data_IF_110924314133
#
_entry.id   IF_110924314133
#
_cell.length_a   1.000
_cell.length_b   1.000
_cell.length_c   1.000
_cell.angle_alpha   90.00
_cell.angle_beta   90.00
_cell.angle_gamma   90.00
#
_symmetry.space_group_name_H-M   'P 1'
#
loop_
_entity.id
_entity.type
_entity.pdbx_description
1 polymer ?
#
# COMPACT_ATOMS: atom_id res chain seq x y z
N UNK A 1 6.37 -71.85 -36.22
CA UNK A 1 7.13 -71.10 -34.60
C UNK A 1 6.17 -70.46 -33.68
N UNK A 2 4.70 -70.41 -34.30
CA UNK A 2 3.73 -69.93 -33.14
C UNK A 2 3.35 -71.88 -32.15
N UNK A 3 3.35 -72.76 -33.20
CA UNK A 3 3.40 -73.86 -32.60
C UNK A 3 4.34 -74.65 -31.09
N UNK A 4 5.57 -74.07 -31.89
CA UNK A 4 6.84 -74.39 -30.39
C UNK A 4 6.45 -73.76 -29.06
N UNK A 5 6.30 -72.44 -29.75
CA UNK A 5 6.39 -71.15 -28.76
C UNK A 5 4.86 -71.86 -28.08
N UNK A 6 3.78 -72.24 -28.37
CA UNK A 6 2.39 -72.95 -27.73
C UNK A 6 2.87 -74.15 -26.85
N UNK A 7 3.74 -75.05 -27.44
CA UNK A 7 4.04 -76.42 -26.91
C UNK A 7 4.87 -76.38 -25.51
N UNK A 8 6.06 -74.64 -25.61
CA UNK A 8 6.98 -74.87 -24.52
C UNK A 8 6.20 -73.70 -23.32
N UNK A 9 5.06 -73.02 -23.88
CA UNK A 9 3.95 -72.57 -22.46
C UNK A 9 3.29 -73.56 -21.69
N UNK A 10 3.07 -74.42 -22.57
CA UNK A 10 1.73 -75.42 -22.39
C UNK A 10 2.32 -76.93 -21.21
N UNK A 11 4.22 -76.77 -21.26
CA UNK A 11 4.90 -77.82 -20.72
C UNK A 11 5.35 -77.24 -19.38
N UNK A 12 5.13 -75.74 -19.39
CA UNK A 12 6.48 -75.46 -18.33
C UNK A 12 5.09 -75.23 -17.02
N UNK A 13 5.24 -76.25 -16.15
CA UNK A 13 5.03 -76.60 -14.47
C UNK A 13 5.37 -75.97 -14.32
N UNK A 14 5.80 -74.93 -13.11
CA UNK A 14 6.45 -74.85 -12.02
C UNK A 14 6.26 -75.73 -11.07
N UNK A 15 7.71 -76.10 -9.91
CA UNK A 15 7.43 -76.63 -9.53
C UNK A 15 7.37 -76.01 -7.83
N UNK A 16 7.36 -76.59 -7.12
CA UNK A 16 6.94 -75.82 -5.33
C UNK A 16 7.88 -74.96 -4.99
N UNK A 17 8.79 -75.13 -5.46
CA UNK A 17 10.53 -74.72 -4.74
C UNK A 17 10.14 -73.38 -5.57
N UNK A 18 10.10 -73.25 -7.34
CA UNK A 18 10.18 -71.91 -8.10
C UNK A 18 9.33 -70.79 -7.83
N UNK A 19 8.08 -71.26 -7.52
CA UNK A 19 6.79 -70.37 -7.29
C UNK A 19 7.15 -70.03 -5.68
N UNK A 20 7.86 -70.70 -4.64
CA UNK A 20 8.31 -69.79 -3.52
C UNK A 20 9.30 -68.64 -3.70
N UNK A 21 10.11 -69.23 -4.63
CA UNK A 21 11.36 -68.60 -5.05
C UNK A 21 10.89 -67.16 -5.51
N UNK A 22 9.95 -67.30 -6.60
CA UNK A 22 9.49 -65.51 -7.37
C UNK A 22 8.45 -64.75 -6.59
N UNK A 23 7.63 -65.71 -4.88
CA UNK A 23 7.03 -64.84 -4.84
C UNK A 23 7.98 -64.22 -3.19
N UNK A 24 9.41 -64.93 -3.01
CA UNK A 24 9.71 -64.33 -2.09
C UNK A 24 10.63 -63.04 -3.17
N UNK A 25 11.35 -63.29 -4.10
CA UNK A 25 11.63 -62.15 -5.09
C UNK A 25 10.74 -60.92 -5.24
N UNK A 26 9.06 -61.20 -5.46
CA UNK A 26 8.26 -60.58 -5.79
C UNK A 26 8.30 -59.54 -4.24
N UNK A 27 7.92 -60.55 -3.23
CA UNK A 27 7.91 -59.55 -2.01
C UNK A 27 9.21 -58.83 -1.28
N UNK A 28 10.34 -59.32 -2.06
CA UNK A 28 11.54 -58.65 -1.83
C UNK A 28 11.79 -56.91 -2.50
N UNK A 29 11.12 -57.13 -4.06
CA UNK A 29 11.32 -56.07 -4.77
C UNK A 29 9.85 -55.28 -4.32
N UNK A 30 8.94 -55.73 -4.08
CA UNK A 30 7.69 -54.55 -3.48
C UNK A 30 8.10 -54.01 -1.94
N UNK A 31 8.62 -54.55 -1.09
CA UNK A 31 9.21 -53.77 0.01
C UNK A 31 10.23 -53.02 -0.43
N UNK A 32 11.29 -53.11 -1.19
CA UNK A 32 12.22 -52.14 -1.67
C UNK A 32 11.19 -51.03 -2.50
N UNK A 33 10.85 -51.10 -3.56
CA UNK A 33 9.82 -50.41 -3.80
C UNK A 33 8.75 -49.27 -3.07
N UNK A 34 8.14 -50.10 -2.13
CA UNK A 34 7.26 -49.00 -0.97
C UNK A 34 8.21 -48.32 -0.31
N UNK A 35 9.58 -48.37 0.04
CA UNK A 35 10.43 -47.62 0.64
C UNK A 35 10.93 -47.09 -0.11
N UNK A 36 11.56 -46.93 -1.15
CA UNK A 36 11.72 -45.58 -1.96
C UNK A 36 10.47 -44.86 -1.94
N UNK A 37 9.27 -45.52 -2.75
CA UNK A 37 8.34 -44.59 -2.98
C UNK A 37 7.47 -43.95 -1.74
N UNK A 38 7.57 -44.56 -0.72
CA UNK A 38 7.27 -44.09 0.55
C UNK A 38 7.63 -42.43 0.82
N UNK A 39 9.03 -43.13 0.83
CA UNK A 39 9.89 -42.32 1.53
C UNK A 39 9.88 -40.72 0.83
N UNK A 40 9.81 -41.27 -0.76
CA UNK A 40 9.65 -39.98 -1.66
C UNK A 40 8.55 -39.16 -1.36
N UNK A 41 7.53 -39.83 -1.54
CA UNK A 41 6.21 -39.17 -1.46
C UNK A 41 6.14 -38.10 0.01
N UNK A 42 6.09 -39.02 1.39
CA UNK A 42 6.12 -38.30 2.76
C UNK A 42 7.15 -37.07 2.62
N UNK A 43 8.50 -37.38 1.77
CA UNK A 43 9.70 -35.98 2.03
C UNK A 43 8.90 -35.23 1.29
N UNK A 44 8.51 -35.68 -0.13
CA UNK A 44 7.53 -34.30 -0.78
C UNK A 44 6.39 -33.63 -0.28
N UNK A 45 5.71 -34.97 0.82
CA UNK A 45 4.11 -34.31 1.53
C UNK A 45 4.77 -33.30 2.65
N UNK A 46 5.71 -33.48 3.20
CA UNK A 46 6.37 -32.80 4.65
C UNK A 46 6.93 -31.47 4.37
N UNK A 47 7.97 -31.63 2.94
CA UNK A 47 7.82 -30.13 2.56
C UNK A 47 7.03 -29.52 2.45
N UNK A 48 6.06 -29.72 1.51
CA UNK A 48 5.17 -28.75 0.98
C UNK A 48 4.08 -28.59 2.27
N UNK A 49 4.25 -29.59 3.28
CA UNK A 49 3.60 -29.15 4.45
C UNK A 49 4.07 -27.93 5.36
N UNK A 50 5.25 -27.84 5.30
CA UNK A 50 6.14 -26.74 5.87
C UNK A 50 6.07 -25.68 5.31
N UNK A 51 6.47 -25.79 3.76
CA UNK A 51 5.99 -24.79 2.85
C UNK A 51 5.02 -23.56 3.18
N UNK A 52 3.83 -24.21 3.70
CA UNK A 52 2.48 -23.92 3.62
C UNK A 52 2.51 -23.65 4.89
N UNK A 53 2.49 -24.47 5.77
CA UNK A 53 2.78 -23.79 7.39
C UNK A 53 3.52 -22.49 7.85
N UNK A 54 4.68 -22.47 6.85
CA UNK A 54 5.40 -20.92 7.19
C UNK A 54 4.98 -19.73 6.28
N UNK A 55 3.95 -20.21 5.23
CA UNK A 55 3.68 -19.00 4.28
C UNK A 55 2.24 -18.97 4.94
N UNK A 56 1.37 -19.74 5.82
CA UNK A 56 0.15 -19.23 6.84
C UNK A 56 0.68 -18.59 7.77
N UNK A 57 1.89 -18.67 8.28
CA UNK A 57 2.11 -17.90 9.91
C UNK A 57 3.04 -16.72 9.23
N UNK A 58 3.60 -17.08 8.18
CA UNK A 58 3.70 -15.12 7.46
C UNK A 58 2.62 -14.28 7.57
N UNK A 59 1.80 -14.86 7.07
CA UNK A 59 0.36 -14.14 6.29
C UNK A 59 -0.26 -13.85 7.78
N UNK A 60 -0.47 -14.63 8.75
CA UNK A 60 -1.36 -14.20 9.74
C UNK A 60 -0.32 -13.17 10.27
N UNK A 61 1.25 -13.35 10.59
CA UNK A 61 1.93 -11.91 11.71
C UNK A 61 1.95 -10.78 10.37
N UNK A 62 1.50 -10.73 8.79
CA UNK A 62 0.93 -9.40 8.17
C UNK A 62 -0.09 -8.77 8.78
N UNK A 63 -1.00 -9.93 8.48
CA UNK A 63 -2.52 -9.79 8.91
C UNK A 63 -2.70 -9.21 10.74
N UNK A 64 -2.00 -9.75 11.45
CA UNK A 64 -1.81 -9.39 13.10
C UNK A 64 -1.54 -7.89 12.79
N UNK A 65 -0.37 -7.36 12.41
CA UNK A 65 0.02 -5.95 12.47
C UNK A 65 -0.98 -5.11 11.59
N UNK A 66 -1.51 -5.42 10.15
CA UNK A 66 -2.51 -4.77 9.89
C UNK A 66 -3.91 -4.23 10.14
N UNK A 67 -4.21 -5.12 11.27
CA UNK A 67 -5.48 -5.59 12.07
C UNK A 67 -5.41 -4.71 12.84
N UNK A 68 -3.97 -4.41 13.69
CA UNK A 68 -3.79 -3.62 15.19
C UNK A 68 -4.09 -2.03 14.60
N UNK A 69 -3.47 -2.05 13.36
CA UNK A 69 -3.39 -0.23 13.00
C UNK A 69 -4.69 0.17 11.89
N UNK A 70 -5.39 -0.79 11.12
CA UNK A 70 -6.03 -0.41 9.99
C UNK A 70 -6.91 0.38 10.32
N UNK A 71 -8.04 0.20 10.92
CA UNK A 71 -8.93 1.14 11.98
C UNK A 71 -8.37 2.71 12.37
N UNK A 72 -7.38 2.33 12.98
CA UNK A 72 -6.81 4.19 13.05
C UNK A 72 -6.76 4.87 11.70
N UNK A 73 -5.34 4.09 11.08
CA UNK A 73 -5.24 4.56 9.63
C UNK A 73 -6.22 5.26 8.60
N UNK A 74 -7.37 4.34 8.82
CA UNK A 74 -8.99 4.48 7.87
C UNK A 74 -9.18 5.72 8.65
N UNK A 75 -8.98 5.82 9.63
CA UNK A 75 -9.96 6.97 10.94
C UNK A 75 -8.93 8.66 10.21
N UNK A 76 -7.59 8.38 10.33
CA UNK A 76 -7.00 9.73 9.96
C UNK A 76 -7.09 9.91 8.43
N UNK A 77 -7.49 8.75 7.39
CA UNK A 77 -7.47 9.47 6.16
C UNK A 77 -8.71 9.71 5.68
N UNK A 78 -10.16 9.40 6.59
CA UNK A 78 -11.24 9.85 6.59
C UNK A 78 -11.14 11.83 7.12
N UNK A 79 -10.33 11.76 8.15
CA UNK A 79 -10.22 13.36 8.79
C UNK A 79 -9.84 13.89 7.82
N UNK A 80 -8.60 12.97 7.32
CA UNK A 80 -7.83 14.11 6.19
C UNK A 80 -9.02 14.37 4.74
N UNK A 81 -9.55 13.50 4.17
CA UNK A 81 -10.62 13.33 3.24
C UNK A 81 -11.25 14.58 3.40
N UNK A 82 -12.00 14.68 4.34
CA UNK A 82 -13.39 15.83 5.06
C UNK A 82 -12.42 17.04 4.94
N UNK A 83 -10.85 16.87 5.06
CA UNK A 83 -10.06 18.46 5.37
C UNK A 83 -9.56 18.75 3.71
N UNK A 84 -9.52 17.78 2.91
CA UNK A 84 -9.17 18.41 1.64
C UNK A 84 -10.68 18.58 0.88
N UNK A 85 -12.08 18.25 1.05
CA UNK A 85 -12.69 18.38 0.50
C UNK A 85 -13.15 20.27 0.87
N UNK A 86 -12.63 20.45 2.24
CA UNK A 86 -13.21 21.51 2.87
C UNK A 86 -11.93 22.52 2.50
N UNK A 87 -10.80 22.02 1.98
CA UNK A 87 -10.00 23.05 1.95
C UNK A 87 -10.06 23.19 -0.23
N UNK A 88 -10.18 22.50 -0.42
CA UNK A 88 -10.29 22.31 -2.10
C UNK A 88 -11.62 23.86 -2.42
N UNK A 89 -13.09 23.19 -1.72
CA UNK A 89 -13.54 24.41 -1.76
C UNK A 89 -13.35 25.73 -1.29
N UNK A 90 -12.28 25.89 -0.07
CA UNK A 90 -13.03 27.20 0.72
C UNK A 90 -10.96 27.38 0.67
N UNK A 91 -10.38 27.30 -0.04
CA UNK A 91 -8.52 27.84 0.04
C UNK A 91 -8.37 29.47 -0.75
N UNK A 92 -9.58 29.80 -0.92
CA UNK A 92 -9.95 31.40 -1.43
C UNK A 92 -9.73 32.34 -0.38
N UNK A 93 -10.15 31.51 0.81
CA UNK A 93 -10.70 32.35 1.92
C UNK A 93 -9.60 32.46 3.07
N UNK A 94 -8.16 31.88 2.63
CA UNK A 94 -6.71 31.92 2.97
C UNK A 94 -6.47 31.36 4.78
N UNK A 95 -7.54 30.38 4.90
CA UNK A 95 -7.50 30.15 6.03
C UNK A 95 -6.30 28.99 6.89
N UNK A 96 -5.81 28.60 5.75
CA UNK A 96 -4.50 28.09 5.41
C UNK A 96 -3.19 29.23 5.78
N UNK A 97 -3.67 29.62 5.53
CA UNK A 97 -2.10 31.05 5.58
C UNK A 97 -1.93 31.48 6.74
N UNK A 98 -0.67 31.66 7.46
CA UNK A 98 -0.07 32.50 8.15
C UNK A 98 -0.06 34.26 7.91
N UNK A 99 -0.50 34.60 8.14
CA UNK A 99 -0.03 36.26 7.85
C UNK A 99 1.21 36.53 7.85
N UNK A 100 2.00 37.32 7.05
CA UNK A 100 3.50 37.75 7.06
C UNK A 100 3.94 38.88 8.23
N UNK A 101 3.17 39.34 8.57
CA UNK A 101 2.73 39.50 10.68
C UNK A 101 3.25 39.24 11.18
N UNK A 102 2.80 38.05 10.92
CA UNK A 102 3.26 36.97 12.39
C UNK A 102 4.04 36.19 12.58
N UNK A 103 4.14 35.48 10.89
CA UNK A 103 5.32 34.60 10.60
C UNK A 103 5.87 33.60 11.62
N UNK A 104 4.35 33.64 12.45
CA UNK A 104 4.91 32.69 13.68
C UNK A 104 3.95 31.37 14.03
N UNK A 105 4.34 30.48 13.34
CA UNK A 105 3.90 28.88 13.83
C UNK A 105 3.44 28.27 14.72
N UNK A 106 4.36 29.24 16.07
CA UNK A 106 3.94 28.54 17.67
C UNK A 106 2.46 29.29 17.72
N UNK A 107 2.49 30.43 17.37
CA UNK A 107 0.76 30.74 17.77
C UNK A 107 -1.12 29.59 17.08
N UNK A 108 -1.34 29.37 17.67
CA UNK A 108 -2.52 28.38 17.29
C UNK A 108 -3.28 29.30 16.37
N UNK A 109 -3.36 28.68 14.69
CA UNK A 109 -3.83 28.85 14.30
C UNK A 109 -5.06 27.73 13.28
N UNK A 110 -5.91 27.69 14.09
CA UNK A 110 -7.29 26.37 14.04
C UNK A 110 -7.19 25.75 12.55
N UNK A 111 -7.34 26.46 11.88
CA UNK A 111 -7.40 25.62 10.35
C UNK A 111 -5.61 25.10 10.24
N UNK A 112 -4.92 26.02 9.78
CA UNK A 112 -3.38 25.58 9.42
C UNK A 112 -3.21 24.21 10.17
N UNK A 113 -3.06 24.48 11.39
CA UNK A 113 -2.40 23.27 12.71
C UNK A 113 -3.39 22.16 12.54
N UNK A 114 -4.79 22.31 12.32
CA UNK A 114 -5.96 20.76 12.18
C UNK A 114 -5.48 20.50 11.25
N UNK A 115 -4.85 21.30 9.89
CA UNK A 115 -4.70 20.51 8.55
C UNK A 115 -3.49 19.41 8.37
N UNK A 116 -2.38 20.58 9.26
CA UNK A 116 -0.88 19.79 9.66
C UNK A 116 -1.21 18.43 10.33
N UNK A 117 -1.99 18.68 11.44
CA UNK A 117 -1.99 17.41 12.32
C UNK A 117 -2.67 16.55 11.59
N UNK A 118 -3.64 16.53 10.95
CA UNK A 118 -4.48 14.98 10.14
C UNK A 118 -3.62 14.82 9.05
N UNK A 119 -2.52 15.74 8.43
CA UNK A 119 -1.54 14.83 7.73
C UNK A 119 -1.00 14.02 8.65
N UNK A 120 0.09 14.46 9.47
CA UNK A 120 0.72 13.95 10.48
C UNK A 120 0.13 12.10 10.84
N UNK A 121 -1.08 12.69 11.06
CA UNK A 121 -1.66 11.67 11.39
C UNK A 121 -1.64 10.26 10.79
N UNK A 122 -1.62 10.41 9.41
CA UNK A 122 -1.70 9.36 8.41
C UNK A 122 -0.01 8.84 8.31
N UNK A 123 0.45 9.84 8.60
CA UNK A 123 1.89 9.42 8.20
C UNK A 123 2.43 9.09 9.51
N UNK A 124 1.91 9.41 10.66
CA UNK A 124 2.37 7.96 11.80
C UNK A 124 1.89 7.05 12.09
N UNK A 125 0.73 6.90 12.14
CA UNK A 125 -0.20 5.12 11.49
C UNK A 125 1.03 4.68 10.39
N UNK A 126 0.88 5.54 9.39
CA UNK A 126 1.63 4.30 8.34
C UNK A 126 3.33 3.79 8.69
N UNK A 127 3.75 5.01 9.55
CA UNK A 127 5.25 4.39 10.02
C UNK A 127 5.19 3.64 11.07
N UNK A 128 4.16 3.65 11.90
CA UNK A 128 3.80 2.43 13.24
C UNK A 128 3.76 1.19 11.98
N UNK A 129 2.82 1.03 11.16
CA UNK A 129 2.65 0.37 10.11
C UNK A 129 3.91 -0.44 9.78
N UNK A 130 4.64 0.05 9.23
CA UNK A 130 5.92 0.33 8.17
C UNK A 130 6.86 -0.37 9.30
N UNK A 131 7.45 -0.02 10.58
CA UNK A 131 8.32 -0.35 11.09
C UNK A 131 8.09 -1.49 12.18
N UNK A 132 6.79 -2.29 12.37
CA UNK A 132 6.07 -3.50 12.38
C UNK A 132 6.67 -4.63 11.07
N UNK A 133 6.02 -4.38 10.11
CA UNK A 133 6.12 -5.16 8.62
C UNK A 133 7.75 -5.35 8.26
N UNK A 134 8.32 -4.11 9.28
CA UNK A 134 9.65 -4.68 7.97
C UNK A 134 10.77 -5.82 8.58
N UNK A 135 10.06 -6.90 9.91
CA UNK A 135 10.54 -7.69 10.34
C UNK A 135 9.65 -9.32 9.72
N UNK A 136 8.79 -8.95 8.77
CA UNK A 136 8.10 -9.56 7.97
C UNK A 136 8.20 -10.36 6.39
N UNK A 137 8.15 -11.62 5.91
CA UNK A 137 8.37 -11.77 4.43
C UNK A 137 6.88 -11.25 4.06
N UNK A 138 6.86 -9.88 3.34
CA UNK A 138 5.99 -9.32 2.68
C UNK A 138 5.62 -10.24 1.33
N UNK A 139 6.52 -11.27 0.94
CA UNK A 139 6.58 -11.55 -0.55
C UNK A 139 5.73 -12.58 -0.45
N UNK A 140 4.87 -13.66 0.69
CA UNK A 140 4.43 -14.43 1.24
C UNK A 140 2.91 -13.39 1.86
N UNK A 141 2.82 -12.31 1.51
CA UNK A 141 1.61 -12.09 1.69
C UNK A 141 0.38 -11.91 0.64
N UNK A 142 -0.88 -11.98 1.43
CA UNK A 142 -2.39 -12.19 0.52
C UNK A 142 -2.18 -11.12 -0.64
N UNK A 143 -2.85 -11.38 -1.70
CA UNK A 143 -3.13 -10.09 -2.77
C UNK A 143 -3.38 -8.52 -1.99
N UNK A 144 -4.97 -9.39 -1.57
CA UNK A 144 -5.24 -7.75 -0.42
C UNK A 144 -3.89 -7.16 0.44
N UNK A 145 -3.42 -7.70 1.32
CA UNK A 145 -2.26 -7.36 2.54
C UNK A 145 -1.90 -6.88 1.41
N UNK A 146 -0.71 -7.16 0.25
CA UNK A 146 0.20 -6.40 -0.38
C UNK A 146 -0.38 -5.10 -1.22
N UNK A 147 -1.32 -5.06 -1.42
CA UNK A 147 -1.97 -4.01 -2.17
C UNK A 147 -2.34 -2.64 -0.74
N UNK A 148 -2.81 -3.31 0.23
CA UNK A 148 -2.44 -1.97 1.20
C UNK A 148 -1.01 -1.85 1.52
N UNK A 149 -0.10 -2.61 1.28
CA UNK A 149 1.31 -2.07 1.73
C UNK A 149 1.69 -1.34 0.38
N UNK A 150 1.14 -1.59 -0.46
CA UNK A 150 1.45 -0.74 -1.44
C UNK A 150 1.06 0.67 -1.60
N UNK A 151 -0.07 0.67 -1.18
CA UNK A 151 -0.73 1.94 -1.09
C UNK A 151 -0.26 2.81 0.17
N UNK A 152 0.57 2.37 1.33
CA UNK A 152 1.22 2.88 2.38
C UNK A 152 2.46 3.69 1.86
N UNK A 153 3.12 2.61 0.74
CA UNK A 153 3.94 3.39 0.21
C UNK A 153 3.73 4.53 -1.18
N UNK A 154 2.95 4.24 -1.48
CA UNK A 154 2.37 5.35 -2.94
C UNK A 154 2.25 6.80 -1.82
N UNK A 155 1.43 6.78 -0.79
CA UNK A 155 1.07 7.97 0.14
C UNK A 155 2.59 8.82 0.38
N UNK A 156 3.66 8.36 0.80
CA UNK A 156 4.70 8.85 0.96
C UNK A 156 5.36 9.04 -0.17
N UNK A 157 5.22 8.05 -1.64
CA UNK A 157 5.60 8.97 -2.41
C UNK A 157 5.27 9.73 -3.45
N UNK A 158 4.30 10.42 -3.21
CA UNK A 158 3.16 11.57 -3.51
C UNK A 158 4.27 12.51 -3.38
N UNK A 159 4.99 13.16 -2.00
CA UNK A 159 5.69 14.09 -1.49
C UNK A 159 7.49 13.61 -1.82
N UNK A 160 7.85 12.40 -1.78
CA UNK A 160 9.14 12.39 -2.37
C UNK A 160 9.65 12.28 -3.90
N UNK A 161 8.64 12.00 -4.82
CA UNK A 161 8.89 11.76 -6.13
C UNK A 161 8.31 13.04 -7.07
N UNK A 162 9.66 13.56 -7.33
CA UNK A 162 9.18 14.47 -8.60
C UNK A 162 8.78 14.13 -10.18
N UNK A 163 9.48 13.06 -10.60
CA UNK A 163 8.89 12.83 -12.12
C UNK A 163 7.10 12.57 -12.52
N UNK A 164 6.96 11.93 -11.48
CA UNK A 164 5.27 12.07 -11.30
C UNK A 164 4.96 13.21 -11.38
N UNK A 165 4.97 14.34 -11.22
CA UNK A 165 4.56 15.39 -11.08
C UNK A 165 5.64 16.41 -12.51
N UNK A 166 6.64 16.54 -12.27
CA UNK A 166 7.55 17.24 -12.99
C UNK A 166 8.08 16.42 -14.48
N UNK A 167 8.03 15.25 -14.31
CA UNK A 167 8.47 14.87 -15.42
C UNK A 167 9.88 14.32 -15.59
N UNK A 168 10.49 13.27 -16.56
CA UNK A 168 11.77 12.81 -16.27
C UNK A 168 12.99 14.29 -16.49
N UNK A 169 12.72 15.35 -16.26
CA UNK A 169 13.62 16.01 -16.34
C UNK A 169 13.96 16.95 -15.14
N UNK A 170 13.30 16.46 -13.91
CA UNK A 170 12.89 17.07 -13.12
C UNK A 170 14.13 17.19 -11.92
N UNK A 171 14.19 18.47 -11.37
CA UNK A 171 15.59 18.74 -10.44
C UNK A 171 15.51 18.19 -9.02
N UNK A 172 16.10 16.93 -8.76
CA UNK A 172 15.87 16.48 -7.21
C UNK A 172 17.05 17.37 -6.02
N UNK A 173 17.97 18.16 -6.75
CA UNK A 173 19.00 18.54 -6.07
C UNK A 173 18.28 19.64 -5.03
N UNK A 174 17.32 20.51 -4.87
CA UNK A 174 16.47 21.39 -4.18
C UNK A 174 15.28 20.78 -3.73
N UNK A 175 14.97 20.80 -2.56
CA UNK A 175 13.38 19.80 -2.01
C UNK A 175 12.94 21.39 -1.62
N UNK A 176 12.46 22.34 -3.13
CA UNK A 176 11.29 23.01 -2.84
C UNK A 176 9.63 22.66 -2.85
N UNK A 177 9.85 21.61 -3.71
CA UNK A 177 8.27 21.49 -4.09
C UNK A 177 8.02 20.09 -3.34
N UNK A 178 8.93 19.22 -3.01
CA UNK A 178 9.14 17.60 -2.55
C UNK A 178 9.38 17.74 -0.76
N UNK A 179 10.09 16.28 -0.75
CA UNK A 179 10.70 16.33 0.70
C UNK A 179 11.32 15.11 0.67
N UNK A 180 12.68 15.41 1.03
CA UNK A 180 13.53 13.99 0.96
C UNK A 180 13.00 13.32 2.32
N UNK A 181 13.04 12.06 1.43
CA UNK A 181 12.44 10.76 2.09
C UNK A 181 12.96 11.20 4.16
N UNK A 182 13.88 10.92 4.25
CA UNK A 182 14.18 11.02 5.45
C UNK A 182 13.71 12.21 6.14
N UNK A 183 13.38 13.15 5.62
CA UNK A 183 13.03 14.42 6.45
C UNK A 183 11.36 13.88 6.39
N UNK A 184 10.88 13.85 5.58
CA UNK A 184 9.46 13.23 5.64
C UNK A 184 9.05 12.71 6.51
N UNK A 185 9.84 11.56 6.63
CA UNK A 185 10.08 10.45 8.05
C UNK A 185 10.43 10.63 9.45
N UNK A 186 10.38 11.99 9.54
CA UNK A 186 11.15 12.58 11.01
C UNK A 186 9.76 13.74 11.47
N UNK A 187 9.38 14.05 10.67
CA UNK A 187 7.77 14.49 10.52
C UNK A 187 6.96 14.05 11.59
N UNK A 188 6.39 12.75 11.39
CA UNK A 188 5.14 12.11 11.86
C UNK A 188 5.73 11.96 13.64
N UNK A 189 7.49 11.95 13.59
CA UNK A 189 7.87 11.50 15.50
C UNK A 189 7.43 12.42 16.40
N UNK A 190 7.18 13.86 15.80
CA UNK A 190 6.42 14.52 17.09
C UNK A 190 5.22 14.30 17.83
N UNK A 191 4.52 13.46 17.21
CA UNK A 191 3.23 13.02 17.46
C UNK A 191 2.66 11.74 18.12
N UNK A 192 3.88 10.96 17.20
CA UNK A 192 3.70 9.47 17.71
C UNK A 192 4.35 9.53 19.59
N UNK A 193 3.01 8.57 20.00
CA UNK A 193 3.70 8.10 21.51
C UNK A 193 3.77 6.43 21.37
N UNK A 194 4.28 5.97 22.42
CA UNK A 194 4.57 4.44 22.36
C UNK A 194 2.65 3.62 21.84
N UNK A 195 2.05 4.27 22.59
CA UNK A 195 0.33 3.67 22.76
C UNK A 195 -0.08 4.31 21.45
N UNK A 196 -0.02 5.30 20.95
CA UNK A 196 -0.61 5.47 20.11
C UNK A 196 0.01 7.07 19.19
N UNK A 197 -0.95 8.35 19.06
CA UNK A 197 -0.63 10.08 18.53
C UNK A 197 -1.56 10.68 19.94
N UNK A 198 -0.10 11.67 19.53
CA UNK A 198 -0.83 12.66 20.69
C UNK A 198 -1.95 13.44 20.32
N UNK A 199 -2.96 13.47 21.17
CA UNK A 199 -3.98 14.19 20.92
C UNK A 199 -4.23 15.41 20.23
N UNK A 200 -5.39 15.97 19.44
CA UNK A 200 -5.11 17.50 18.29
C UNK A 200 -4.31 18.42 19.57
N UNK A 201 -5.34 18.50 20.83
CA UNK A 201 -4.81 19.33 21.90
C UNK A 201 -4.03 19.53 22.49
N UNK A 202 -2.87 18.13 22.95
CA UNK A 202 -1.88 18.13 23.29
C UNK A 202 -0.83 18.59 21.72
N UNK A 203 -0.87 18.23 20.93
CA UNK A 203 -0.35 19.27 19.46
C UNK A 203 -0.18 20.32 19.45
N UNK A 204 -1.00 21.38 19.74
CA UNK A 204 -1.59 22.54 20.12
C UNK A 204 -1.07 23.01 20.65
N UNK A 205 -1.07 22.73 22.33
CA UNK A 205 -0.31 23.03 23.69
C UNK A 205 1.09 23.06 23.29
N UNK A 206 1.76 22.00 22.76
CA UNK A 206 3.72 22.21 22.52
C UNK A 206 4.18 22.71 21.16
N UNK A 207 3.24 24.04 20.57
CA UNK A 207 3.34 24.32 19.14
C UNK A 207 4.78 24.99 18.99
N UNK A 208 5.10 25.79 20.27
CA UNK A 208 6.16 26.13 20.39
C UNK A 208 7.62 25.18 20.45
N UNK A 209 7.32 24.15 21.16
CA UNK A 209 8.74 23.47 21.05
C UNK A 209 8.73 22.72 19.68
N UNK A 210 7.62 22.50 18.87
CA UNK A 210 7.22 21.71 17.81
C UNK A 210 8.05 22.58 16.32
N UNK A 211 7.76 23.84 16.49
CA UNK A 211 8.13 24.98 15.35
C UNK A 211 9.01 24.97 14.51
N UNK A 212 10.14 24.55 15.10
CA UNK A 212 11.56 24.29 14.95
C UNK A 212 11.78 22.54 14.03
N UNK A 213 11.07 21.43 14.64
CA UNK A 213 10.89 20.10 13.81
C UNK A 213 10.19 20.03 13.29
N UNK A 214 8.86 20.93 13.31
CA UNK A 214 8.23 21.55 11.99
C UNK A 214 8.23 22.14 10.43
N UNK A 215 9.06 23.31 10.98
CA UNK A 215 9.56 24.55 10.40
C UNK A 215 8.95 24.13 8.38
N UNK A 216 10.35 23.07 8.46
CA UNK A 216 10.24 23.06 6.80
C UNK A 216 8.21 22.75 6.27
N UNK A 217 7.37 21.34 6.94
CA UNK A 217 6.59 21.14 6.74
C UNK A 217 5.65 22.79 7.05
N UNK A 218 5.61 23.38 7.84
CA UNK A 218 4.84 24.52 7.66
C UNK A 218 4.81 25.20 6.86
N UNK A 219 6.04 25.73 6.32
CA UNK A 219 6.16 26.22 5.10
C UNK A 219 6.21 26.03 3.62
N UNK A 220 6.06 24.19 4.17
CA UNK A 220 5.64 23.55 2.77
C UNK A 220 4.18 23.66 2.86
N UNK A 221 3.05 23.47 4.08
CA UNK A 221 1.64 23.49 4.16
C UNK A 221 0.96 25.47 3.77
N UNK A 222 1.92 26.62 4.31
CA UNK A 222 1.67 28.17 4.10
C UNK A 222 1.07 28.30 2.98
N UNK A 223 0.29 28.79 2.45
CA UNK A 223 -0.09 29.58 1.19
C UNK A 223 -0.18 28.80 0.26
N UNK A 224 -0.84 27.54 0.18
CA UNK A 224 -0.92 26.49 -0.51
C UNK A 224 -1.95 26.80 -1.55
N UNK A 225 -2.01 27.17 -2.98
CA UNK A 225 -3.01 27.62 -3.51
C UNK A 225 -2.77 27.44 -5.06
N UNK A 226 -3.95 27.18 -6.20
CA UNK A 226 -3.84 26.01 -7.09
C UNK A 226 -3.18 27.21 -8.61
N UNK A 227 -3.28 29.01 -8.11
CA UNK A 227 -2.36 29.35 -8.93
C UNK A 227 -0.96 29.94 -8.80
N UNK A 228 -0.52 28.89 -8.10
CA UNK A 228 1.04 29.06 -7.56
C UNK A 228 1.63 28.38 -8.57
N UNK A 229 3.48 28.78 -8.62
CA UNK A 229 4.01 28.20 -9.60
C UNK A 229 4.48 26.69 -9.31
N UNK A 230 4.35 26.77 -7.81
CA UNK A 230 5.10 25.23 -6.96
C UNK A 230 4.04 24.44 -7.34
N UNK A 231 4.07 23.24 -7.10
CA UNK A 231 3.64 21.80 -7.01
C UNK A 231 2.74 21.22 -5.65
N UNK A 232 2.74 22.01 -5.29
CA UNK A 232 2.38 21.82 -3.78
C UNK A 232 0.68 21.47 -3.80
N UNK A 233 -0.13 22.04 -4.34
CA UNK A 233 -1.40 21.89 -4.90
C UNK A 233 -1.82 20.62 -5.47
N UNK A 234 -0.94 20.20 -6.63
CA UNK A 234 -0.63 19.28 -7.33
C UNK A 234 -0.65 17.88 -6.63
N UNK A 235 0.18 17.97 -5.76
CA UNK A 235 0.63 16.80 -4.89
C UNK A 235 -0.53 16.42 -3.33
N UNK A 236 -0.76 17.47 -3.20
CA UNK A 236 -2.23 17.57 -1.91
C UNK A 236 -3.18 16.54 -2.55
N UNK A 237 -3.40 17.53 -4.15
CA UNK A 237 -4.47 16.68 -5.21
C UNK A 237 -4.86 15.39 -5.16
N UNK A 238 -3.56 14.79 -5.79
CA UNK A 238 -3.04 13.44 -5.48
C UNK A 238 -3.06 12.70 -4.46
N UNK A 239 -2.67 13.16 -3.15
CA UNK A 239 -3.38 12.65 -1.86
C UNK A 239 -4.61 12.22 -1.83
N UNK A 240 -5.28 13.23 -2.27
CA UNK A 240 -6.84 13.28 -2.02
C UNK A 240 -7.57 12.04 -2.62
N UNK A 241 -7.11 12.25 -3.66
CA UNK A 241 -7.20 10.83 -4.78
C UNK A 241 -6.88 9.98 -4.28
N UNK A 242 -5.15 9.60 -4.17
CA UNK A 242 -4.85 8.52 -3.07
C UNK A 242 -5.74 7.84 -1.94
N UNK A 243 -6.25 8.80 -0.80
CA UNK A 243 -7.03 8.36 0.05
C UNK A 243 -8.72 8.22 -0.23
N UNK A 244 -9.32 8.65 -1.13
CA UNK A 244 -10.69 8.48 -1.62
C UNK A 244 -10.07 6.89 -2.51
N UNK A 245 -8.99 6.53 -3.18
CA UNK A 245 -9.03 5.26 -3.68
C UNK A 245 -8.82 4.45 -2.52
N UNK A 246 -8.06 4.12 -1.20
CA UNK A 246 -7.80 3.72 -0.62
C UNK A 246 -8.79 3.53 0.75
N UNK A 247 -9.50 4.37 0.81
CA UNK A 247 -10.98 4.34 1.41
C UNK A 247 -12.17 3.46 0.71
N UNK A 248 -12.16 3.71 -0.42
CA UNK A 248 -12.71 3.16 -1.74
C UNK A 248 -12.50 1.45 -1.16
N UNK A 249 -11.33 1.31 -1.03
CA UNK A 249 -10.89 -0.56 -1.08
C UNK A 249 -11.00 -1.05 0.03
N UNK A 250 -10.88 -0.11 1.29
CA UNK A 250 -10.46 -0.84 2.80
C UNK A 250 -11.39 -0.23 3.92
N UNK A 251 -11.98 0.74 3.92
CA UNK A 251 -13.11 1.33 4.72
C UNK A 251 -14.34 0.84 4.31
N UNK A 252 -14.88 1.55 5.65
CA UNK A 252 -16.22 1.21 5.89
C UNK A 252 -16.98 1.68 4.71
N UNK A 253 -18.46 1.28 4.57
CA UNK A 253 -19.45 1.93 3.19
C UNK A 253 -19.71 3.27 3.46
N UNK A 254 -19.43 4.20 4.94
CA UNK A 254 -19.97 5.73 4.81
C UNK A 254 -18.68 6.57 4.46
N UNK A 255 -17.64 5.62 4.77
CA UNK A 255 -16.19 6.55 3.92
C UNK A 255 -16.10 6.39 2.76
N UNK A 256 -16.39 5.35 1.81
CA UNK A 256 -16.11 5.57 0.57
C UNK A 256 -17.14 6.30 -0.13
N UNK A 257 -16.30 6.87 -0.89
CA UNK A 257 -16.09 8.40 -2.03
C UNK A 257 -17.29 7.10 -3.33
N UNK A 258 -18.84 7.90 -3.40
CA UNK A 258 -19.15 7.63 -4.83
C UNK A 258 -18.38 8.14 -6.23
N UNK A 259 -18.85 7.66 -7.83
CA UNK A 259 -18.83 7.94 -8.90
C UNK A 259 -18.90 9.07 -8.96
N UNK A 260 -19.85 9.55 -8.64
CA UNK A 260 -20.21 11.17 -8.79
C UNK A 260 -19.68 12.12 -8.06
N UNK A 261 -18.96 12.14 -6.46
CA UNK A 261 -18.21 12.69 -6.20
C UNK A 261 -16.84 12.86 -6.53
N UNK A 262 -15.87 11.75 -7.46
CA UNK A 262 -14.68 11.43 -7.77
C UNK A 262 -14.90 12.31 -8.68
N UNK A 263 -15.94 12.11 -9.66
CA UNK A 263 -15.72 12.57 -11.01
C UNK A 263 -16.34 14.56 -10.69
N UNK A 264 -16.44 14.69 -9.73
CA UNK A 264 -16.40 16.14 -8.98
C UNK A 264 -15.38 16.35 -8.84
N UNK A 265 -14.22 15.95 -8.04
CA UNK A 265 -12.83 16.04 -7.77
C UNK A 265 -11.95 16.06 -9.15
N UNK A 266 -12.13 15.03 -9.85
CA UNK A 266 -11.64 15.33 -11.28
C UNK A 266 -12.25 16.66 -12.21
N UNK A 267 -13.05 16.88 -12.17
CA UNK A 267 -13.30 18.21 -12.99
C UNK A 267 -13.05 19.30 -12.17
N UNK A 268 -12.75 19.30 -11.49
CA UNK A 268 -12.57 20.83 -10.20
C UNK A 268 -10.85 20.55 -9.97
N UNK A 269 -9.86 20.10 -10.37
CA UNK A 269 -8.89 20.11 -9.55
C UNK A 269 -7.95 21.16 -9.89
N UNK A 270 -8.64 22.94 -10.01
CA UNK A 270 -8.43 24.62 -10.17
C UNK A 270 -7.39 24.44 -10.75
N UNK A 271 -6.28 23.46 -11.16
CA UNK A 271 -5.59 23.11 -11.98
C UNK A 271 -5.19 22.41 -13.26
N UNK A 272 -4.61 22.73 -14.32
CA UNK A 272 -4.32 21.69 -15.21
C UNK A 272 -3.18 20.60 -14.79
N UNK A 273 -3.69 18.75 -14.16
CA UNK A 273 -2.93 18.63 -13.46
C UNK A 273 -2.19 17.46 -14.36
N UNK A 274 -1.06 16.99 -14.19
CA UNK A 274 -0.40 15.83 -14.76
C UNK A 274 -1.21 14.59 -14.73
N UNK A 275 -2.19 14.09 -15.08
CA UNK A 275 -3.00 12.65 -14.39
C UNK A 275 -2.02 11.52 -15.05
N UNK A 276 -1.34 11.62 -16.14
CA UNK A 276 -1.05 10.68 -16.50
C UNK A 276 0.63 10.09 -15.99
N UNK A 277 0.83 10.99 -15.27
CA UNK A 277 2.53 10.87 -14.33
C UNK A 277 1.95 10.05 -12.91
N UNK A 278 0.43 10.40 -12.34
CA UNK A 278 -0.15 9.77 -11.08
C UNK A 278 -0.62 8.41 -11.72
N UNK A 279 -1.28 8.24 -13.00
CA UNK A 279 -1.16 6.63 -13.13
C UNK A 279 -0.01 5.99 -13.35
N UNK A 280 1.23 6.27 -14.24
CA UNK A 280 2.20 5.65 -14.09
C UNK A 280 3.15 5.49 -12.68
N UNK A 281 3.17 6.28 -11.98
CA UNK A 281 2.98 6.15 -10.00
C UNK A 281 2.61 5.38 -10.05
N UNK A 282 1.33 4.89 -9.88
CA UNK A 282 0.21 3.49 -9.43
C UNK A 282 1.01 2.46 -10.16
N UNK A 283 1.00 2.77 -11.57
CA UNK A 283 1.45 1.01 -11.71
C UNK A 283 2.77 0.71 -11.66
N UNK A 284 4.22 1.64 -11.34
CA UNK A 284 5.12 1.60 -10.82
C UNK A 284 4.90 0.47 -9.56
N UNK A 285 4.25 0.84 -8.57
CA UNK A 285 3.62 0.21 -7.61
C UNK A 285 2.69 -1.04 -7.46
N UNK A 286 2.61 -0.97 -8.86
CA UNK A 286 1.54 -2.69 -9.19
C UNK A 286 0.32 -2.26 -8.88
N UNK A 287 -0.20 -1.21 -8.71
CA UNK A 287 -1.44 -1.41 -8.22
C UNK A 287 -2.79 -0.96 -9.58
N UNK A 288 -2.28 -0.98 -10.64
CA UNK A 288 -2.61 -0.89 -12.21
C UNK A 288 -4.13 -1.63 -12.35
N UNK A 289 -4.12 -3.12 -11.73
CA UNK A 289 -5.08 -3.88 -11.75
C UNK A 289 -6.03 -3.89 -10.33
N UNK A 290 -5.90 -2.60 -9.71
CA UNK A 290 -6.81 -2.38 -8.25
C UNK A 290 -8.10 -2.13 -9.16
N UNK A 291 -9.38 -2.39 -8.98
CA UNK A 291 -10.50 -2.15 -9.55
C UNK A 291 -10.78 -0.61 -9.36
N UNK A 292 -10.76 -0.06 -7.45
CA UNK A 292 -10.70 1.74 -7.46
C UNK A 292 -9.44 2.05 -8.53
N UNK A 293 -8.44 1.76 -8.61
CA UNK A 293 -7.43 2.71 -9.75
C UNK A 293 -7.82 2.28 -11.08
N UNK A 294 -8.70 1.44 -11.23
CA UNK A 294 -8.79 0.75 -13.02
C UNK A 294 -10.32 2.49 -12.87
N UNK A 295 -11.36 2.00 -12.25
CA UNK A 295 -12.31 3.22 -12.01
C UNK A 295 -12.41 4.93 -12.40
N UNK A 296 -10.82 4.91 -11.54
CA UNK A 296 -10.30 6.12 -11.44
C UNK A 296 -9.86 6.56 -13.16
N UNK A 297 -8.89 6.10 -13.48
CA UNK A 297 -8.17 5.71 -14.79
C UNK A 297 -9.78 6.13 -15.79
N UNK A 298 -10.85 4.79 -15.95
CA UNK A 298 -11.77 5.03 -16.88
C UNK A 298 -12.95 6.35 -16.49
N UNK A 299 -12.72 6.96 -15.37
CA UNK A 299 -13.11 8.40 -15.12
C UNK A 299 -12.80 9.57 -15.66
N UNK A 300 -11.74 9.83 -15.75
CA UNK A 300 -10.46 10.58 -16.20
C UNK A 300 -10.80 10.33 -17.41
N UNK A 301 -10.30 9.44 -17.95
CA UNK A 301 -10.43 9.20 -19.66
C UNK A 301 -12.09 9.59 -20.22
N UNK A 302 -12.67 9.01 -19.55
CA UNK A 302 -14.42 9.89 -20.03
C UNK A 302 -14.62 11.87 -19.87
N UNK A 303 -13.78 12.18 -18.90
CA UNK A 303 -14.03 13.27 -18.69
C UNK A 303 -13.11 14.54 -19.50
N UNK A 304 -11.92 13.55 -20.09
CA UNK A 304 -10.99 13.95 -21.35
C UNK A 304 -11.83 14.23 -22.46
N UNK A 305 -13.07 13.22 -22.75
CA UNK A 305 -13.28 13.27 -24.02
C UNK A 305 -14.40 14.11 -24.39
N UNK A 306 -15.31 14.41 -23.62
CA UNK A 306 -16.09 15.37 -22.91
C UNK A 306 -15.80 16.58 -23.46
N UNK A 307 -14.75 16.74 -22.78
CA UNK A 307 -14.27 18.26 -22.76
C UNK A 307 -13.50 18.61 -24.02
N UNK A 308 -13.42 17.91 -24.98
CA UNK A 308 -12.53 17.47 -26.07
C UNK A 308 -13.97 17.77 -27.25
N UNK A 309 -14.68 17.56 -26.85
CA UNK A 309 -16.24 17.70 -27.87
C UNK A 309 -17.23 19.29 -27.86
#
# INVERSE_FOLDING_TARGET
>A
MEENIKAIIENYTLNAFQVALISAIVSFITFLLTIVIKNYFENKLHKRKLETEHKFNQQKKIKDVLAKYKVHLLTACEDFNYRMWNFSENHSKGWHCIPEKDNDYSKPHYYFHSFIYRFLSIFAWIKKIQKEIIFIDTTLASKNDLEFIKFLRVISQLFCDLQFVEGKNADGTHATDHFFRDNLNLFPDVIITENGLKSYSEYIQNLKELQQSLHELYCWFDGISPVENRRRWDRLYFLHLTVMIFLNNYGYDFQKTDKDKLRQVLANSKRQVNMNGFFELLKRYKLNDNNEVEKLMQLNANLRKESNE
#
